data_IF_870203876474
#
_entry.id   IF_870203876474
#
_cell.length_a   1.000
_cell.length_b   1.000
_cell.length_c   1.000
_cell.angle_alpha   90.00
_cell.angle_beta   90.00
_cell.angle_gamma   90.00
#
_symmetry.space_group_name_H-M   'P 1'
#
loop_
_entity.id
_entity.type
_entity.pdbx_description
1 polymer ?
#
# COMPACT_ATOMS: atom_id res chain seq x y z
N UNK A 1 -10.30 -7.38 5.53
CA UNK A 1 -9.72 -8.31 4.80
C UNK A 1 -8.48 -6.95 4.34
N UNK A 2 -7.38 -7.46 5.15
CA UNK A 2 -5.95 -6.42 4.94
C UNK A 2 -5.44 -6.85 3.84
N UNK A 3 -4.82 -5.77 2.51
CA UNK A 3 -3.84 -6.46 1.64
C UNK A 3 -2.81 -5.40 1.35
N UNK A 4 -1.50 -6.26 1.63
CA UNK A 4 -0.22 -5.32 1.18
C UNK A 4 0.22 -5.69 -0.11
N UNK A 5 0.14 -4.49 -0.87
CA UNK A 5 0.99 -4.28 -2.55
C UNK A 5 2.43 -3.63 -2.39
N UNK A 6 3.40 -4.76 -2.70
CA UNK A 6 5.07 -4.36 -2.51
C UNK A 6 5.32 -3.81 -3.81
N UNK A 7 6.72 -3.69 -3.43
CA UNK A 7 7.01 -3.13 -4.68
C UNK A 7 6.82 -2.45 -6.06
N UNK A 8 5.78 -1.97 -5.76
CA UNK A 8 5.26 -0.83 -7.01
C UNK A 8 5.49 0.70 -6.65
N UNK A 9 5.14 1.15 -7.89
CA UNK A 9 5.37 2.25 -8.03
C UNK A 9 3.99 3.08 -8.04
N UNK A 10 3.81 3.71 -6.94
CA UNK A 10 2.48 4.54 -6.96
C UNK A 10 2.30 5.68 -6.78
N UNK A 11 1.46 6.16 -7.84
CA UNK A 11 1.04 7.45 -8.62
C UNK A 11 -0.20 8.32 -7.68
N UNK A 12 -0.32 8.89 -7.28
CA UNK A 12 -1.16 9.89 -7.09
C UNK A 12 -1.31 11.58 -7.19
N UNK A 13 -1.99 11.45 -8.68
CA UNK A 13 -1.83 13.45 -9.11
C UNK A 13 -2.52 14.23 -8.29
N UNK A 14 -3.44 13.51 -7.05
CA UNK A 14 -4.29 14.77 -5.99
C UNK A 14 -3.34 14.59 -4.89
N UNK A 15 -2.19 14.32 -4.61
CA UNK A 15 -0.84 14.26 -3.83
C UNK A 15 0.14 15.15 -4.49
N UNK A 16 0.44 14.73 -5.84
CA UNK A 16 1.66 15.05 -6.44
C UNK A 16 2.58 13.38 -6.22
N UNK A 17 2.35 12.60 -5.73
CA UNK A 17 2.98 11.51 -5.16
C UNK A 17 3.34 10.52 -6.37
N UNK A 18 4.17 10.81 -6.22
CA UNK A 18 5.33 9.80 -7.98
C UNK A 18 6.41 8.97 -7.34
N UNK A 19 6.37 7.63 -6.47
CA UNK A 19 7.80 6.94 -6.10
C UNK A 19 7.52 5.72 -5.69
N UNK A 20 8.41 4.56 -5.45
CA UNK A 20 8.26 3.51 -5.21
C UNK A 20 7.70 3.98 -3.94
N UNK A 21 6.80 2.58 -3.87
CA UNK A 21 6.09 2.36 -2.07
C UNK A 21 4.90 1.44 -2.15
N UNK A 22 4.68 0.92 -1.02
CA UNK A 22 3.97 -0.06 -0.98
C UNK A 22 2.59 0.76 -0.62
N UNK A 23 1.54 -0.31 -1.10
CA UNK A 23 0.13 0.34 -0.31
C UNK A 23 -0.65 -0.66 0.55
N UNK A 24 -1.03 -0.36 1.68
CA UNK A 24 -1.71 -1.10 2.50
C UNK A 24 -3.01 -0.99 2.69
N UNK A 25 -3.66 -1.83 2.07
CA UNK A 25 -5.71 -1.78 2.35
C UNK A 25 -6.04 -2.56 3.57
N UNK A 26 -6.84 -2.05 4.43
CA UNK A 26 -7.39 -2.34 5.21
C UNK A 26 -9.29 -2.20 5.30
N UNK A 27 -10.02 -2.85 5.18
CA UNK A 27 -11.57 -3.28 5.06
C UNK A 27 -12.12 -2.41 3.51
N UNK A 28 -11.29 -2.50 2.54
CA UNK A 28 -11.39 -1.61 1.43
C UNK A 28 -11.12 -0.45 1.71
N UNK A 29 -10.63 -0.09 2.11
CA UNK A 29 -9.67 1.19 2.66
C UNK A 29 -8.21 1.17 2.79
N UNK A 30 -7.32 2.10 1.86
CA UNK A 30 -6.35 2.83 2.30
C UNK A 30 -5.59 3.34 3.51
N UNK A 31 -5.21 2.33 4.16
CA UNK A 31 -4.40 2.68 5.72
C UNK A 31 -3.56 2.81 5.28
N UNK A 32 -2.23 2.69 4.62
CA UNK A 32 -0.91 3.81 4.27
C UNK A 32 -0.40 3.15 2.97
N UNK A 33 0.53 4.66 3.04
CA UNK A 33 1.37 3.99 1.43
C UNK A 33 2.33 4.19 1.74
N UNK A 34 3.50 3.52 1.28
CA UNK A 34 5.05 3.58 1.93
C UNK A 34 5.34 2.75 2.80
N UNK A 35 5.08 3.04 4.20
CA UNK A 35 4.87 1.90 5.37
C UNK A 35 3.67 1.42 5.92
N UNK A 36 3.41 0.25 6.36
CA UNK A 36 2.45 -0.89 7.29
C UNK A 36 2.42 0.34 8.24
N UNK A 37 1.06 0.18 8.67
CA UNK A 37 1.05 0.88 10.19
C UNK A 37 1.75 -0.14 11.19
N UNK A 38 1.51 0.11 12.43
CA UNK A 38 1.89 -0.57 13.44
C UNK A 38 0.84 -2.04 13.59
N UNK A 39 1.88 -3.00 13.72
CA UNK A 39 0.69 -4.34 13.76
C UNK A 39 -0.24 -5.00 12.68
N UNK A 40 0.17 -4.07 11.48
CA UNK A 40 -0.47 -4.44 10.39
C UNK A 40 0.08 -6.12 10.00
N UNK A 41 -0.63 -7.02 9.82
CA UNK A 41 -0.65 -8.49 9.11
C UNK A 41 -1.36 -8.47 7.70
N UNK A 42 -1.04 -8.51 6.66
CA UNK A 42 -1.48 -8.75 5.68
C UNK A 42 -2.21 -10.30 5.88
N UNK A 43 -3.73 -10.05 5.18
CA UNK A 43 -4.13 -11.48 4.83
C UNK A 43 -3.78 -11.81 3.81
N UNK A 44 -3.23 -11.06 2.38
CA UNK A 44 -2.93 -11.49 1.18
C UNK A 44 -1.69 -10.31 0.69
N UNK A 45 -0.25 -10.72 0.37
CA UNK A 45 0.60 -9.44 -0.05
C UNK A 45 0.94 -9.78 -1.51
N UNK A 46 0.38 -9.12 -2.44
CA UNK A 46 0.42 -8.76 -3.57
C UNK A 46 2.11 -8.30 -3.74
N UNK A 47 3.06 -8.82 -5.10
CA UNK A 47 4.27 -8.02 -5.02
C UNK A 47 3.78 -7.20 -6.50
N UNK A 48 4.24 -6.00 -6.97
CA UNK A 48 4.00 -5.17 -8.34
C UNK A 48 5.10 -5.13 -9.14
N UNK A 49 6.18 -6.05 -8.88
CA UNK A 49 7.27 -5.48 -10.00
C UNK A 49 7.16 -6.31 -11.03
#
# INVERSE_FOLDING_TARGET
MKIAILNGRVIDPASNFDQAAGVFIDEGCIAAIGRAPEQFRADTTLDAA
#
